data_IF_341624710486
#
_entry.id   IF_341624710486
#
_cell.length_a   1.000
_cell.length_b   1.000
_cell.length_c   1.000
_cell.angle_alpha   90.00
_cell.angle_beta   90.00
_cell.angle_gamma   90.00
#
_symmetry.space_group_name_H-M   'P 1'
#
loop_
_entity.id
_entity.type
_entity.pdbx_description
1 polymer ?
#
# COMPACT_ATOMS: atom_id res chain seq x y z
N UNK A 1 -4.44 -13.92 -19.85
CA UNK A 1 -3.54 -12.98 -18.52
C UNK A 1 -4.73 -13.72 -17.03
N UNK A 2 -5.68 -13.99 -17.17
CA UNK A 2 -6.26 -14.48 -15.86
C UNK A 2 -6.06 -15.84 -15.71
N UNK A 3 -6.18 -16.43 -16.30
CA UNK A 3 -6.21 -18.08 -16.45
C UNK A 3 -4.63 -18.58 -16.41
N UNK A 4 -3.75 -17.54 -16.13
CA UNK A 4 -2.53 -17.78 -16.40
C UNK A 4 -2.47 -17.55 -14.64
N UNK A 5 -2.55 -17.00 -14.09
CA UNK A 5 -2.50 -16.00 -12.70
C UNK A 5 -3.33 -17.44 -12.20
N UNK A 6 -4.45 -18.31 -12.38
CA UNK A 6 -5.10 -18.95 -11.76
C UNK A 6 -4.41 -20.10 -12.06
N UNK A 7 -3.55 -20.84 -13.14
CA UNK A 7 -2.62 -21.59 -12.99
C UNK A 7 -1.71 -21.38 -12.15
N UNK A 8 -0.91 -20.59 -11.47
CA UNK A 8 -0.55 -20.08 -10.60
C UNK A 8 -0.93 -20.22 -9.19
N UNK A 9 -2.06 -20.46 -9.09
CA UNK A 9 -2.64 -19.94 -7.66
C UNK A 9 -2.95 -18.78 -7.19
N UNK A 10 -3.52 -18.05 -8.41
CA UNK A 10 -3.53 -16.92 -8.38
C UNK A 10 -5.43 -16.13 -8.62
N UNK A 11 -6.75 -15.99 -8.06
CA UNK A 11 -7.15 -15.81 -8.68
C UNK A 11 -7.88 -14.20 -8.94
N UNK A 12 -8.17 -13.36 -9.38
CA UNK A 12 -8.11 -11.84 -10.01
C UNK A 12 -9.26 -11.99 -10.16
N UNK A 13 -10.05 -11.58 -8.79
CA UNK A 13 -12.13 -11.66 -9.14
C UNK A 13 -12.45 -10.01 -9.40
N UNK A 14 -13.44 -10.69 -10.25
CA UNK A 14 -14.20 -9.37 -11.02
C UNK A 14 -15.08 -8.16 -10.45
N UNK A 15 -14.49 -7.59 -9.73
CA UNK A 15 -14.73 -6.41 -8.58
C UNK A 15 -14.09 -5.24 -8.68
N UNK A 16 -14.52 -4.03 -7.62
CA UNK A 16 -13.63 -2.62 -7.85
C UNK A 16 -14.03 -2.88 -6.31
N UNK A 17 -12.61 -3.01 -5.36
CA UNK A 17 -12.26 -2.61 -4.58
C UNK A 17 -12.36 -1.20 -3.72
N UNK A 18 -13.32 -0.84 -2.61
CA UNK A 18 -13.79 0.36 -2.67
C UNK A 18 -12.88 0.30 -0.79
N UNK A 19 -12.78 1.47 -0.57
CA UNK A 19 -11.94 1.81 0.96
C UNK A 19 -12.89 3.03 1.33
N UNK A 20 -14.09 2.56 2.21
CA UNK A 20 -14.91 3.42 3.21
C UNK A 20 -14.64 3.63 4.19
N UNK A 21 -13.24 3.47 4.77
CA UNK A 21 -13.13 3.73 5.99
C UNK A 21 -12.72 5.03 6.44
N UNK A 22 -12.79 6.49 5.49
CA UNK A 22 -12.90 7.47 5.44
C UNK A 22 -11.42 7.73 5.50
N UNK A 23 -10.32 7.27 5.71
CA UNK A 23 -9.05 7.27 6.21
C UNK A 23 -8.11 7.94 4.71
N UNK A 24 -8.55 7.35 3.49
CA UNK A 24 -7.98 7.43 2.70
C UNK A 24 -7.94 8.91 2.21
N UNK A 25 -9.87 9.66 2.64
CA UNK A 25 -9.99 10.99 2.20
C UNK A 25 -9.41 12.19 3.19
N UNK A 26 -8.83 11.69 3.98
CA UNK A 26 -7.78 12.55 4.88
C UNK A 26 -6.41 13.08 4.49
N UNK A 27 -6.10 11.91 3.39
CA UNK A 27 -5.00 12.04 2.15
C UNK A 27 -5.43 12.85 0.82
N UNK A 28 -6.77 13.29 0.48
CA UNK A 28 -7.02 13.38 -0.98
C UNK A 28 -7.07 12.37 -1.39
N UNK A 29 -7.42 11.03 -1.01
CA UNK A 29 -8.01 9.92 -1.96
C UNK A 29 -9.05 9.91 -1.98
N UNK A 30 -10.01 9.42 -3.07
CA UNK A 30 -11.17 8.92 -3.13
C UNK A 30 -11.49 7.74 -2.55
N UNK A 31 -13.06 7.08 -2.42
CA UNK A 31 -13.20 5.96 -2.22
C UNK A 31 -12.20 4.76 -2.81
N UNK A 32 -12.43 5.25 -3.87
CA UNK A 32 -12.06 3.79 -5.66
C UNK A 32 -10.45 4.10 -5.46
N UNK A 33 -9.76 4.29 -4.64
CA UNK A 33 -8.33 4.13 -4.14
C UNK A 33 -8.03 4.04 -3.25
N UNK A 34 -8.39 2.54 -2.37
CA UNK A 34 -7.96 1.77 -1.21
C UNK A 34 -6.56 2.19 -0.84
N UNK A 35 -6.34 2.75 0.35
CA UNK A 35 -5.49 2.83 1.19
C UNK A 35 -5.43 1.79 2.02
N UNK A 36 -3.96 0.70 1.99
CA UNK A 36 -3.41 -0.18 2.56
C UNK A 36 -2.11 0.63 4.04
N UNK A 37 -2.03 -0.41 5.09
CA UNK A 37 -1.58 0.06 5.83
C UNK A 37 -1.22 -1.39 6.46
N UNK A 38 -1.70 -2.32 5.98
CA UNK A 38 -1.98 -3.48 6.93
C UNK A 38 -0.98 -4.74 5.57
N UNK A 39 0.20 -5.27 6.09
CA UNK A 39 0.86 -5.88 5.69
C UNK A 39 1.36 -7.23 6.37
N UNK A 40 1.44 -7.91 5.44
CA UNK A 40 1.78 -9.56 5.75
C UNK A 40 3.13 -9.94 6.12
N UNK A 41 3.47 -11.06 6.52
CA UNK A 41 5.32 -11.59 6.56
C UNK A 41 5.30 -11.94 5.40
N UNK A 42 6.50 -10.60 4.76
CA UNK A 42 6.58 -11.20 3.41
C UNK A 42 8.35 -9.79 3.29
N UNK A 43 9.39 -10.87 2.09
CA UNK A 43 10.52 -9.80 2.61
C UNK A 43 10.00 -8.51 1.81
N UNK A 44 9.19 -8.74 0.99
CA UNK A 44 8.97 -7.22 0.19
C UNK A 44 8.32 -6.64 0.85
N UNK A 45 7.74 -6.29 1.92
CA UNK A 45 6.69 -5.56 2.50
C UNK A 45 7.13 -5.83 4.08
N UNK A 46 8.28 -5.99 4.57
CA UNK A 46 8.82 -6.26 6.17
C UNK A 46 8.65 -5.20 6.85
N UNK A 47 9.38 -4.40 5.94
CA UNK A 47 9.92 -3.03 6.48
C UNK A 47 8.26 -1.45 6.13
N UNK A 48 7.67 -1.81 5.37
CA UNK A 48 6.08 -1.28 4.90
C UNK A 48 5.37 -0.85 6.59
N UNK A 49 4.97 -1.58 7.36
CA UNK A 49 3.93 -1.71 8.58
C UNK A 49 3.78 -0.49 8.94
N UNK A 50 4.71 0.62 8.77
CA UNK A 50 4.58 2.03 9.40
C UNK A 50 3.82 3.12 8.07
N UNK A 51 4.03 2.56 6.88
CA UNK A 51 3.92 3.41 5.88
C UNK A 51 2.93 3.11 4.68
N UNK A 52 1.89 4.04 4.14
CA UNK A 52 0.61 4.12 3.59
C UNK A 52 0.66 3.83 2.06
N UNK A 53 0.00 2.43 1.69
CA UNK A 53 0.48 3.00 0.02
C UNK A 53 -1.16 2.79 -0.71
N UNK A 54 -1.35 3.23 -1.96
CA UNK A 54 -2.73 3.67 -2.35
C UNK A 54 -2.60 2.67 -3.48
N UNK A 55 -3.65 2.30 -3.95
CA UNK A 55 -3.78 1.51 -5.12
C UNK A 55 -5.08 1.83 -5.48
N UNK A 56 -5.25 2.75 -6.95
CA UNK A 56 -6.07 3.25 -7.91
C UNK A 56 -7.08 1.92 -8.24
N UNK A 57 -8.12 1.95 -8.97
CA UNK A 57 -9.23 0.69 -8.92
C UNK A 57 -8.54 -0.61 -9.11
N UNK A 58 -8.42 -0.87 -7.73
CA UNK A 58 -8.09 -2.31 -7.51
C UNK A 58 -9.33 -3.23 -7.50
N UNK A 59 -8.60 -4.02 -7.94
CA UNK A 59 -9.84 -5.58 -7.56
C UNK A 59 -8.82 -6.45 -6.86
N UNK A 60 -10.21 -7.04 -5.98
CA UNK A 60 -9.54 -8.31 -5.13
C UNK A 60 -8.82 -9.61 -5.77
N UNK A 61 -7.70 -10.03 -4.82
CA UNK A 61 -7.10 -11.54 -5.20
C UNK A 61 -7.91 -12.28 -4.24
N UNK A 62 -7.30 -13.30 -4.83
CA UNK A 62 -7.54 -14.79 -3.99
C UNK A 62 -6.31 -15.65 -4.12
N UNK A 63 -5.78 -16.58 -3.08
CA UNK A 63 -4.74 -17.35 -3.33
C UNK A 63 -5.74 -18.85 -3.34
N UNK A 64 -5.12 -19.81 -4.12
CA UNK A 64 -5.51 -21.39 -4.08
C UNK A 64 -4.29 -21.90 -4.38
N UNK A 65 -4.01 -23.23 -3.54
CA UNK A 65 -2.77 -24.28 -3.42
C UNK A 65 -3.13 -24.74 -4.73
N UNK A 66 -2.04 -24.54 -5.44
CA UNK A 66 -1.80 -25.39 -6.87
C UNK A 66 -0.75 -26.12 -6.47
N UNK A 67 -0.32 -27.33 -7.40
CA UNK A 67 0.91 -28.02 -7.54
C UNK A 67 2.06 -27.34 -8.66
N UNK A 68 3.07 -27.46 -8.03
CA UNK A 68 4.41 -26.43 -8.88
C UNK A 68 4.37 -24.45 -8.44
N UNK A 69 3.43 -24.14 -7.37
CA UNK A 69 3.99 -22.69 -6.83
C UNK A 69 3.47 -22.41 -5.44
N UNK A 70 3.69 -21.85 -5.16
CA UNK A 70 3.70 -21.19 -3.89
C UNK A 70 3.20 -19.83 -3.54
N UNK A 71 2.50 -19.38 -2.97
CA UNK A 71 2.31 -17.94 -3.08
C UNK A 71 1.82 -17.59 -1.94
N UNK A 72 2.44 -16.11 -1.21
CA UNK A 72 2.37 -15.83 -0.15
C UNK A 72 0.98 -14.53 -0.37
N UNK A 73 0.59 -13.89 0.25
CA UNK A 73 -0.35 -12.43 0.52
C UNK A 73 0.78 -11.31 0.61
N UNK A 74 0.86 -10.31 0.03
CA UNK A 74 1.77 -9.38 0.70
C UNK A 74 0.73 -8.45 1.75
N UNK A 75 -0.21 -8.05 1.03
CA UNK A 75 -0.99 -6.70 2.13
C UNK A 75 -2.83 -6.83 1.52
N UNK A 76 -3.36 -6.33 2.46
CA UNK A 76 -4.79 -6.27 1.94
C UNK A 76 -5.37 -4.77 2.78
N UNK A 77 -6.16 -4.59 2.22
CA UNK A 77 -7.00 -3.52 2.61
C UNK A 77 -7.77 -4.02 4.14
N UNK A 78 -8.06 -2.49 4.90
CA UNK A 78 -9.01 -2.63 5.87
C UNK A 78 -10.55 -3.17 6.00
N UNK A 79 -10.52 -3.75 6.82
CA UNK A 79 -12.41 -4.24 7.45
C UNK A 79 -13.29 -3.30 7.02
N UNK A 80 -12.73 -2.51 6.86
CA UNK A 80 -13.61 -0.66 6.85
C UNK A 80 -13.28 -0.80 5.12
N UNK A 81 -13.98 -2.08 4.20
CA UNK A 81 -13.93 -1.40 2.56
C UNK A 81 -14.95 -3.04 2.14
N UNK A 82 -15.12 -2.22 1.13
CA UNK A 82 -16.50 -3.41 0.29
C UNK A 82 -16.00 -3.69 -1.25
N UNK A 83 -16.60 -4.27 -1.53
CA UNK A 83 -16.18 -4.96 -3.10
C UNK A 83 -17.16 -4.74 -3.82
N UNK A 84 -17.17 -4.28 -5.17
CA UNK A 84 -18.58 -4.21 -6.31
C UNK A 84 -18.40 -4.44 -7.33
N UNK A 85 -19.16 -4.75 -7.98
CA UNK A 85 -19.33 -5.93 -9.24
C UNK A 85 -20.49 -4.42 -9.76
N UNK A 86 -20.87 -3.12 -9.60
CA UNK A 86 -21.68 -2.44 -10.44
C UNK A 86 -20.89 -1.28 -10.47
N UNK A 87 -20.37 -1.40 -11.31
CA UNK A 87 -19.25 -0.66 -12.61
C UNK A 87 -20.22 0.82 -13.29
N UNK A 88 -21.57 0.42 -13.82
CA UNK A 88 -22.32 0.73 -14.69
C UNK A 88 -22.39 1.82 -14.43
N UNK A 89 -23.11 2.82 -12.82
CA UNK A 89 -23.21 3.96 -12.20
C UNK A 89 -21.81 5.29 -11.86
N UNK A 90 -21.60 6.27 -12.17
CA UNK A 90 -21.24 7.40 -11.35
C UNK A 90 -21.38 6.87 -10.05
N UNK A 91 -22.17 6.96 -9.41
CA UNK A 91 -22.74 6.62 -8.36
C UNK A 91 -22.64 5.39 -7.28
N UNK A 92 -21.42 5.64 -6.54
CA UNK A 92 -20.96 4.46 -5.56
C UNK A 92 -22.40 4.30 -4.36
N UNK A 93 -23.20 2.91 -4.59
CA UNK A 93 -24.13 2.79 -3.74
C UNK A 93 -23.64 1.59 -3.37
N UNK A 94 -23.43 1.55 -1.52
CA UNK A 94 -23.48 0.05 -1.02
C UNK A 94 -24.07 -0.38 -1.05
N UNK A 95 -24.37 -1.33 -0.97
CA UNK A 95 -25.63 -2.79 0.17
C UNK A 95 -24.75 -3.33 0.15
N UNK A 96 -24.63 -3.75 2.06
CA UNK A 96 -24.40 -4.52 2.69
C UNK A 96 -24.88 -5.79 2.24
N UNK A 97 -25.77 -6.17 2.32
CA UNK A 97 -26.08 -7.63 1.21
C UNK A 97 -26.13 -8.04 0.32
N UNK A 98 -25.31 -7.23 -0.46
CA UNK A 98 -25.05 -7.34 -2.33
C UNK A 98 -23.22 -6.98 -2.44
N UNK A 99 -23.22 -6.32 -1.84
CA UNK A 99 -21.46 -5.95 -2.03
C UNK A 99 -20.44 -6.87 -0.47
N UNK A 100 -19.60 -7.41 -0.80
CA UNK A 100 -18.66 -8.16 0.06
C UNK A 100 -18.21 -6.99 1.17
N UNK A 101 -18.03 -7.20 2.21
CA UNK A 101 -16.65 -6.60 2.91
C UNK A 101 -15.37 -7.00 3.08
N UNK A 102 -14.83 -6.27 3.34
CA UNK A 102 -13.26 -6.49 3.27
C UNK A 102 -12.84 -7.47 4.68
N UNK A 103 -11.79 -7.50 5.00
CA UNK A 103 -10.30 -7.45 4.05
C UNK A 103 -10.45 -8.13 2.89
N UNK A 104 -9.84 -7.22 1.94
CA UNK A 104 -9.72 -8.09 0.68
C UNK A 104 -7.93 -7.61 0.12
N UNK A 105 -7.71 -8.96 0.22
CA UNK A 105 -6.42 -9.24 -0.49
C UNK A 105 -6.18 -8.44 -1.75
N UNK A 106 -5.01 -7.73 -2.26
CA UNK A 106 -4.93 -6.70 -3.10
C UNK A 106 -3.49 -6.93 -4.01
N UNK A 107 -2.65 -7.80 -2.92
CA UNK A 107 -1.40 -8.40 -3.94
C UNK A 107 -0.76 -9.73 -3.38
N UNK A 108 -0.15 -10.04 -3.80
CA UNK A 108 0.38 -12.00 -3.78
C UNK A 108 1.66 -11.45 -4.50
N UNK A 109 2.70 -12.50 -3.92
CA UNK A 109 3.94 -12.54 -4.07
C UNK A 109 4.00 -14.38 -4.64
N UNK A 110 4.60 -15.16 -5.59
CA UNK A 110 4.97 -16.53 -5.82
C UNK A 110 6.09 -17.18 -6.04
N UNK A 111 6.33 -18.33 -5.80
CA UNK A 111 7.85 -19.04 -6.58
C UNK A 111 7.07 -20.06 -7.98
N UNK A 112 7.49 -20.43 -8.71
CA UNK A 112 7.11 -21.10 -10.09
C UNK A 112 8.53 -22.40 -9.56
N UNK A 113 7.94 -23.66 -9.41
CA UNK A 113 8.60 -24.79 -9.68
C UNK A 113 8.40 -25.69 -10.61
N UNK A 114 9.41 -25.39 -11.88
CA UNK A 114 9.67 -25.99 -12.89
C UNK A 114 10.09 -27.58 -12.73
N UNK A 115 9.06 -28.55 -12.79
CA UNK A 115 9.73 -29.80 -13.52
C UNK A 115 10.05 -29.69 -14.71
N UNK A 116 11.34 -29.58 -14.90
CA UNK A 116 12.14 -30.01 -16.15
C UNK A 116 12.23 -28.69 -17.34
N UNK A 117 12.97 -27.94 -17.35
CA UNK A 117 13.80 -27.55 -18.88
C UNK A 117 15.93 -27.94 -17.97
N UNK A 118 15.90 -29.51 -18.32
CA UNK A 118 17.45 -29.75 -19.01
C UNK A 118 17.25 -29.11 -20.58
N UNK A 119 17.37 -27.69 -20.99
CA UNK A 119 17.79 -27.23 -22.11
C UNK A 119 18.93 -26.53 -22.08
N UNK A 120 19.61 -27.46 -22.71
CA UNK A 120 21.40 -27.20 -23.53
C UNK A 120 22.16 -26.02 -22.68
N UNK A 121 22.47 -26.42 -21.41
CA UNK A 121 23.97 -25.63 -21.37
C UNK A 121 25.65 -26.47 -21.20
N UNK A 122 25.70 -26.53 -22.27
CA UNK A 122 27.45 -27.27 -22.63
C UNK A 122 28.21 -27.51 -21.02
N UNK A 123 29.03 -28.39 -21.35
CA UNK A 123 30.13 -28.67 -20.09
C UNK A 123 30.61 -27.17 -19.50
N UNK A 124 30.26 -27.72 -18.33
CA UNK A 124 30.94 -27.06 -16.97
C UNK A 124 30.53 -27.33 -15.58
N UNK A 125 31.08 -28.81 -15.17
CA UNK A 125 30.29 -29.06 -14.02
C UNK A 125 31.53 -28.62 -12.76
N UNK A 126 30.30 -27.28 -12.50
CA UNK A 126 31.31 -27.15 -10.96
C UNK A 126 30.48 -27.25 -9.93
N UNK A 127 30.58 -28.40 -8.71
CA UNK A 127 29.52 -28.71 -8.07
C UNK A 127 29.22 -27.41 -6.93
N UNK A 128 27.55 -27.30 -7.09
CA UNK A 128 26.66 -26.22 -6.58
C UNK A 128 25.31 -26.67 -6.35
N UNK A 129 24.73 -27.17 -5.68
CA UNK A 129 23.46 -27.45 -5.71
C UNK A 129 22.48 -27.39 -6.81
N UNK A 130 21.37 -28.24 -6.79
CA UNK A 130 20.54 -28.20 -7.93
C UNK A 130 19.54 -27.11 -7.23
N UNK A 131 19.84 -26.22 -7.80
CA UNK A 131 18.74 -24.87 -7.69
C UNK A 131 17.72 -25.74 -8.67
N UNK A 132 16.49 -26.35 -8.76
CA UNK A 132 15.94 -26.19 -9.63
C UNK A 132 15.48 -24.56 -10.40
N UNK A 133 15.08 -24.11 -11.54
CA UNK A 133 14.84 -22.49 -12.03
C UNK A 133 13.43 -22.45 -10.89
N UNK A 134 13.58 -21.64 -10.01
CA UNK A 134 12.12 -21.09 -9.12
C UNK A 134 12.47 -19.61 -10.24
N UNK A 135 10.71 -19.85 -10.99
CA UNK A 135 10.44 -18.24 -11.17
C UNK A 135 9.93 -17.68 -9.86
N UNK A 136 10.15 -16.22 -9.99
CA UNK A 136 9.16 -15.62 -9.45
C UNK A 136 7.93 -14.71 -10.07
N UNK A 137 6.95 -14.50 -9.21
CA UNK A 137 6.05 -13.52 -9.67
C UNK A 137 5.67 -12.46 -8.35
N UNK A 138 4.70 -11.44 -8.57
CA UNK A 138 4.28 -10.32 -8.08
C UNK A 138 3.12 -10.00 -8.92
N UNK A 139 2.10 -10.52 -8.21
CA UNK A 139 0.27 -9.62 -8.89
C UNK A 139 -0.10 -8.92 -7.86
N UNK A 140 -0.85 -7.36 -8.55
CA UNK A 140 -0.80 -6.88 -7.79
C UNK A 140 -2.70 -6.36 -8.49
N UNK A 141 -3.47 -6.35 -7.81
CA UNK A 141 -4.86 -6.29 -8.17
C UNK A 141 -4.98 -4.63 -9.25
N UNK A 142 -4.28 -3.91 -8.98
CA UNK A 142 -4.00 -2.59 -9.60
C UNK A 142 -3.29 -2.64 -10.86
N UNK A 143 -3.61 -1.65 -11.75
CA UNK A 143 -2.55 -1.17 -12.77
C UNK A 143 -2.36 0.05 -12.45
N UNK A 144 -2.98 0.48 -11.74
CA UNK A 144 -2.64 2.35 -11.76
C UNK A 144 -1.80 2.73 -10.23
N UNK A 145 -1.88 1.44 -9.49
CA UNK A 145 -0.99 2.10 -8.76
C UNK A 145 0.56 2.33 -8.85
N UNK A 146 1.43 2.56 -10.01
CA UNK A 146 2.85 2.58 -10.05
C UNK A 146 2.11 3.71 -11.37
N UNK A 147 1.35 4.38 -11.89
CA UNK A 147 1.39 5.57 -12.05
C UNK A 147 1.39 6.73 -11.93
N UNK A 148 2.42 7.79 -12.58
CA UNK A 148 3.32 8.80 -12.17
C UNK A 148 2.45 9.54 -11.16
N UNK A 149 1.29 9.96 -11.38
CA UNK A 149 0.29 10.66 -10.55
C UNK A 149 0.10 9.67 -8.74
N UNK A 150 0.28 8.52 -8.52
CA UNK A 150 0.30 7.58 -7.63
C UNK A 150 2.03 7.00 -6.80
N UNK A 151 2.53 6.89 -8.09
CA UNK A 151 4.00 6.20 -7.68
C UNK A 151 4.86 7.54 -6.28
N UNK A 152 4.97 8.68 -5.91
CA UNK A 152 4.78 9.40 -5.14
C UNK A 152 4.23 9.50 -4.03
N UNK A 153 3.25 9.06 -4.48
CA UNK A 153 2.36 8.54 -2.52
C UNK A 153 3.17 8.00 -1.74
N UNK A 154 3.44 8.69 -0.50
CA UNK A 154 3.98 7.46 0.30
C UNK A 154 5.10 6.78 0.24
N UNK A 155 4.06 5.12 0.52
CA UNK A 155 4.94 4.37 0.16
C UNK A 155 5.40 3.47 -1.23
N UNK A 156 4.55 4.17 -2.14
CA UNK A 156 3.99 3.52 -3.62
C UNK A 156 5.64 2.92 -3.99
N UNK A 157 6.12 4.47 -3.85
CA UNK A 157 7.71 4.20 -4.70
C UNK A 157 8.80 2.61 -4.06
N UNK A 158 8.77 3.13 -2.96
CA UNK A 158 9.53 1.68 -1.95
C UNK A 158 8.89 0.28 -1.80
N UNK A 159 7.66 0.42 -2.13
CA UNK A 159 6.84 -1.03 -2.31
C UNK A 159 7.45 -1.25 -3.85
N UNK A 160 7.27 -0.77 -5.12
CA UNK A 160 7.48 -0.60 -6.17
C UNK A 160 8.99 -1.44 -6.37
N UNK A 161 10.11 -0.71 -6.03
CA UNK A 161 11.29 -1.09 -5.90
C UNK A 161 11.80 -2.35 -4.78
N UNK A 162 11.18 -2.25 -3.95
CA UNK A 162 10.85 -4.00 -2.91
C UNK A 162 10.90 -5.29 -3.80
N UNK A 163 9.55 -4.91 -4.55
CA UNK A 163 8.86 -5.92 -5.45
C UNK A 163 9.95 -6.09 -6.60
N UNK A 164 10.80 -5.30 -7.23
CA UNK A 164 11.57 -5.43 -8.43
C UNK A 164 12.56 -6.11 -7.60
N UNK A 165 13.27 -5.70 -6.28
CA UNK A 165 14.28 -6.65 -5.97
C UNK A 165 14.43 -7.57 -5.83
N UNK A 166 13.24 -8.28 -5.39
CA UNK A 166 12.87 -9.07 -4.61
C UNK A 166 12.45 -9.90 -6.01
N UNK A 167 11.92 -10.04 -6.83
CA UNK A 167 11.99 -10.34 -8.64
C UNK A 167 13.37 -10.59 -8.95
N UNK A 168 14.22 -9.79 -8.97
CA UNK A 168 15.67 -9.79 -9.23
C UNK A 168 16.59 -10.92 -8.71
N UNK A 169 16.08 -11.97 -7.71
CA UNK A 169 16.54 -12.46 -6.58
C UNK A 169 17.68 -11.88 -6.14
N UNK A 170 17.75 -10.46 -5.79
CA UNK A 170 18.63 -9.68 -4.73
C UNK A 170 17.95 -9.25 -3.44
N UNK A 171 17.70 -10.48 -2.77
CA UNK A 171 17.44 -10.21 -1.31
C UNK A 171 18.12 -9.76 -0.54
N UNK A 172 19.46 -9.14 -0.74
CA UNK A 172 20.64 -9.07 0.47
C UNK A 172 20.26 -7.23 -0.05
N UNK A 173 19.88 -6.65 -1.44
CA UNK A 173 19.83 -5.45 -1.61
C UNK A 173 18.26 -4.86 -1.23
N UNK A 174 17.50 -5.77 -0.50
CA UNK A 174 16.62 -4.87 0.23
C UNK A 174 16.82 -4.66 1.63
N UNK A 175 18.17 -4.01 1.77
CA UNK A 175 18.92 -3.40 2.63
C UNK A 175 18.55 -1.74 2.97
N UNK A 176 17.91 -1.13 3.72
CA UNK A 176 17.64 0.09 4.11
C UNK A 176 18.35 0.97 2.94
N UNK A 177 17.41 1.81 2.12
CA UNK A 177 17.75 3.11 1.37
C UNK A 177 17.76 4.17 2.35
N UNK A 178 18.79 4.87 2.36
CA UNK A 178 18.89 5.74 2.98
C UNK A 178 17.31 6.58 2.87
N UNK A 179 16.79 7.09 3.90
CA UNK A 179 15.56 7.84 4.22
C UNK A 179 15.98 9.10 3.11
N UNK A 180 15.36 9.92 1.95
CA UNK A 180 15.62 11.03 1.77
C UNK A 180 14.94 11.86 2.69
N UNK A 181 15.33 13.08 2.59
CA UNK A 181 15.00 13.91 4.12
C UNK A 181 13.30 14.21 4.19
N UNK A 182 12.73 13.76 5.19
CA UNK A 182 11.23 13.86 5.35
C UNK A 182 10.95 15.17 4.84
N UNK A 183 9.86 15.54 3.60
CA UNK A 183 8.82 16.76 3.49
C UNK A 183 8.12 16.84 4.90
N UNK A 184 8.64 16.88 5.99
CA UNK A 184 7.58 17.04 7.29
C UNK A 184 6.33 18.03 7.38
N UNK A 185 5.60 17.45 6.10
CA UNK A 185 4.26 18.22 6.10
C UNK A 185 3.11 18.21 6.91
N UNK A 186 3.17 19.22 8.41
CA UNK A 186 2.31 19.30 9.49
C UNK A 186 0.77 18.91 8.69
N UNK A 187 0.20 18.29 8.72
CA UNK A 187 -1.08 17.59 8.51
C UNK A 187 -1.97 18.12 9.76
N UNK A 188 -2.60 19.05 9.71
CA UNK A 188 -3.09 19.74 10.30
C UNK A 188 -4.50 19.70 10.44
N UNK A 189 -5.62 19.68 11.21
CA UNK A 189 -7.44 19.44 11.09
C UNK A 189 -7.60 20.72 11.24
N UNK A 190 -8.77 21.37 10.09
CA UNK A 190 -8.76 22.66 10.39
C UNK A 190 -8.89 23.32 11.62
N UNK A 191 -9.61 22.35 12.61
CA UNK A 191 -9.23 22.65 14.16
C UNK A 191 -8.25 22.92 14.92
N UNK A 192 -7.18 22.38 14.85
CA UNK A 192 -5.79 22.77 14.87
C UNK A 192 -5.02 23.45 14.54
N UNK A 193 -5.46 23.75 12.99
CA UNK A 193 -5.06 24.75 12.68
C UNK A 193 -5.33 26.42 13.26
N UNK A 194 -6.90 26.29 13.57
CA UNK A 194 -7.50 27.49 14.24
C UNK A 194 -7.15 27.60 15.44
N UNK A 195 -6.71 26.56 16.30
CA UNK A 195 -6.13 26.50 17.58
C UNK A 195 -5.19 27.38 17.35
N UNK A 196 -4.15 27.07 16.88
CA UNK A 196 -2.82 27.59 16.15
C UNK A 196 -2.97 29.24 15.97
N UNK A 197 -3.51 28.86 14.92
CA UNK A 197 -3.43 30.74 14.25
C UNK A 197 -4.65 31.87 16.03
N UNK A 198 -5.56 31.70 16.71
CA UNK A 198 -5.53 31.74 17.30
C UNK A 198 -5.20 32.16 18.59
N UNK A 199 -4.07 31.00 18.98
CA UNK A 199 -3.57 30.95 20.37
C UNK A 199 -1.94 32.06 19.79
N UNK A 200 -1.64 31.83 18.80
CA UNK A 200 -0.40 32.75 18.24
C UNK A 200 -0.27 33.80 18.35
N UNK A 201 -1.76 34.33 17.14
CA UNK A 201 -2.01 35.39 16.35
C UNK A 201 -2.68 36.25 17.18
N UNK A 202 -3.08 36.05 18.43
CA UNK A 202 -4.29 36.74 19.08
C UNK A 202 -3.99 36.75 20.64
N UNK A 203 -3.54 35.28 21.20
CA UNK A 203 -3.71 35.10 22.65
C UNK A 203 -2.19 35.74 22.75
N UNK A 204 -1.36 35.76 22.39
CA UNK A 204 0.06 35.91 22.84
C UNK A 204 0.18 37.41 23.17
N UNK A 205 -0.10 38.00 21.71
CA UNK A 205 -0.24 39.38 22.31
C UNK A 205 -0.80 40.02 23.42
N UNK A 206 -2.29 39.75 23.50
CA UNK A 206 -3.47 39.67 24.37
C UNK A 206 -2.87 39.67 25.93
N UNK A 207 -2.14 38.52 25.83
CA UNK A 207 -1.21 38.12 27.23
C UNK A 207 -0.40 38.93 27.35
N UNK A 208 0.12 39.75 26.66
CA UNK A 208 1.27 40.80 26.83
C UNK A 208 0.92 42.00 26.87
N UNK A 209 -0.36 42.47 26.61
CA UNK A 209 -1.43 43.54 26.70
C UNK A 209 -2.52 43.64 28.02
N UNK A 210 -2.19 42.55 28.69
CA UNK A 210 -2.92 42.31 29.92
C UNK A 210 -1.90 42.21 30.52
N UNK A 211 -0.49 41.89 30.85
CA UNK A 211 0.59 41.98 31.84
C UNK A 211 1.06 43.62 31.75
N UNK A 212 0.87 44.15 30.46
CA UNK A 212 1.22 45.34 30.56
C UNK A 212 0.47 46.04 31.04
N UNK A 213 -0.88 45.99 31.10
CA UNK A 213 -2.05 46.99 31.78
C UNK A 213 -1.92 46.49 33.21
N UNK A 214 -2.09 44.98 33.60
CA UNK A 214 -2.03 44.89 35.08
C UNK A 214 -0.87 45.35 35.65
N UNK A 215 0.60 45.76 35.46
CA UNK A 215 1.63 46.12 36.12
C UNK A 215 1.41 48.15 35.86
N UNK A 216 0.77 48.33 35.10
CA UNK A 216 0.09 49.60 35.04
C UNK A 216 -0.63 50.01 36.27
N UNK A 217 -1.50 48.92 36.50
CA UNK A 217 -2.62 49.36 37.24
C UNK A 217 -2.03 49.03 38.56
N UNK A 218 -1.37 48.07 39.01
CA UNK A 218 -0.34 48.22 39.88
C UNK A 218 0.32 49.20 40.77
N UNK A 219 0.66 49.95 39.87
CA UNK A 219 2.03 51.48 39.77
C UNK A 219 0.80 53.12 40.06
N UNK A 220 -0.34 52.80 39.83
CA UNK A 220 -1.15 53.80 39.66
C UNK A 220 -1.73 53.87 41.24
#
# INVERSE_FOLDING_TARGET
MVKLLESWGVVANKDLVLDTSGIGTLFGLSEVVPLVSNYEFHAIVRDMREIATAFPLARSLETKSVDGATVDKLFSTSSNSFSTTELGSAQIRLDPKKNKQGPFTLAVAGSLTTKGSSAESGDNKAAGENKDKQGRFVVVGSSGWVANNILRFNGNRDLFLNMMNWLSADEDLISIRPKEPEDRRLNLTRQQMARILYGSVFGLPLIIIAAGLSVWWRRR
#
